data_IF_919242734267
#
_entry.id   IF_919242734267
#
_cell.length_a   1.000
_cell.length_b   1.000
_cell.length_c   1.000
_cell.angle_alpha   90.00
_cell.angle_beta   90.00
_cell.angle_gamma   90.00
#
_symmetry.space_group_name_H-M   'P 1'
#
loop_
_entity.id
_entity.type
_entity.pdbx_description
1 polymer ?
#
# COMPACT_ATOMS: atom_id res chain seq x y z
N UNK A 1 28.95 15.64 -24.94
CA UNK A 1 27.75 14.16 -24.57
C UNK A 1 27.35 14.46 -23.11
N UNK A 2 25.80 15.13 -22.75
CA UNK A 2 26.23 14.92 -21.45
C UNK A 2 24.97 13.35 -21.02
N UNK A 3 25.57 12.83 -20.31
CA UNK A 3 24.77 11.62 -19.61
C UNK A 3 23.59 12.19 -19.03
N UNK A 4 22.48 11.25 -19.44
CA UNK A 4 21.32 11.52 -18.81
C UNK A 4 21.31 10.35 -17.58
N UNK A 5 21.67 10.94 -16.56
CA UNK A 5 21.62 10.04 -15.30
C UNK A 5 19.79 10.02 -15.44
N UNK A 6 19.99 9.46 -15.08
CA UNK A 6 18.52 8.49 -15.03
C UNK A 6 18.47 8.72 -13.20
N UNK A 7 16.96 9.63 -13.63
CA UNK A 7 16.66 10.40 -12.01
C UNK A 7 15.55 9.37 -11.26
N UNK A 8 15.95 8.18 -11.41
CA UNK A 8 14.72 7.07 -10.93
C UNK A 8 16.17 6.06 -10.65
N UNK A 9 15.66 4.78 -9.16
CA UNK A 9 16.63 4.16 -8.66
C UNK A 9 16.94 2.81 -9.86
N UNK A 10 17.82 2.66 -9.71
CA UNK A 10 18.34 1.31 -11.03
C UNK A 10 18.35 -0.03 -9.70
N UNK A 11 18.21 0.03 -8.72
CA UNK A 11 18.08 -0.96 -8.01
C UNK A 11 17.13 -1.01 -6.80
N UNK A 12 16.32 -1.82 -6.92
CA UNK A 12 14.88 -2.35 -5.92
C UNK A 12 15.08 -3.29 -5.03
N UNK A 13 14.38 -2.84 -4.06
CA UNK A 13 14.83 -3.53 -2.39
C UNK A 13 13.17 -3.76 -2.45
N UNK A 14 12.60 -5.28 -1.88
CA UNK A 14 11.06 -5.99 -1.41
C UNK A 14 10.72 -6.40 -2.36
N UNK A 15 9.41 -7.03 -3.06
CA UNK A 15 8.79 -7.77 -3.69
C UNK A 15 8.91 -7.32 -4.82
N UNK A 16 8.92 -8.59 -5.77
CA UNK A 16 8.52 -8.77 -7.23
C UNK A 16 7.80 -8.17 -7.96
N UNK A 17 7.66 -7.01 -9.19
CA UNK A 17 6.47 -6.54 -9.45
C UNK A 17 5.50 -7.18 -9.93
N UNK A 18 6.10 -8.91 -10.71
CA UNK A 18 5.36 -9.88 -11.37
C UNK A 18 4.33 -9.80 -10.38
N UNK A 19 4.46 -10.27 -8.89
CA UNK A 19 3.01 -10.24 -8.44
C UNK A 19 2.04 -9.47 -8.14
N UNK A 20 2.53 -8.17 -8.42
CA UNK A 20 1.10 -7.18 -8.77
C UNK A 20 0.34 -7.08 -9.80
N UNK A 21 1.27 -7.60 -10.91
CA UNK A 21 0.67 -7.15 -12.45
C UNK A 21 -0.98 -7.67 -12.61
N UNK A 22 -1.39 -8.53 -11.68
CA UNK A 22 -2.60 -9.25 -11.79
C UNK A 22 -3.95 -7.97 -10.71
N UNK A 23 -3.05 -7.37 -10.77
CA UNK A 23 -3.78 -5.77 -9.95
C UNK A 23 -3.78 -4.83 -11.17
N UNK A 24 -3.26 -4.95 -12.44
CA UNK A 24 -3.14 -3.72 -13.16
C UNK A 24 -5.29 -3.59 -13.65
N UNK A 25 -5.86 -4.52 -13.83
CA UNK A 25 -6.81 -4.62 -13.60
C UNK A 25 -8.02 -4.27 -12.72
N UNK A 26 -7.73 -4.16 -11.78
CA UNK A 26 -7.93 -3.46 -10.50
C UNK A 26 -8.33 -1.92 -10.60
N UNK A 27 -9.68 -1.24 -10.88
CA UNK A 27 -8.88 0.14 -11.55
C UNK A 27 -10.09 0.79 -10.66
N UNK A 28 -9.99 1.91 -10.02
CA UNK A 28 -10.81 2.38 -9.04
C UNK A 28 -11.32 3.79 -10.25
N UNK A 29 -12.62 3.41 -11.15
CA UNK A 29 -13.14 4.30 -11.83
C UNK A 29 -14.29 4.98 -11.55
N UNK A 30 -14.52 4.93 -10.44
CA UNK A 30 -15.70 5.87 -10.07
C UNK A 30 -15.80 6.75 -8.84
N UNK A 31 -17.33 7.88 -9.06
CA UNK A 31 -16.65 8.97 -8.67
C UNK A 31 -17.62 9.05 -7.46
N UNK A 32 -17.69 9.36 -6.19
CA UNK A 32 -16.38 9.99 -5.39
C UNK A 32 -15.58 8.13 -5.84
N UNK A 33 -14.15 8.71 -6.00
CA UNK A 33 -13.23 7.06 -5.82
C UNK A 33 -12.77 6.80 -4.28
N UNK A 34 -12.79 5.74 -4.53
CA UNK A 34 -12.66 5.02 -3.02
C UNK A 34 -11.06 3.95 -3.00
N UNK A 35 -9.85 4.94 -3.40
CA UNK A 35 -8.61 4.47 -3.40
C UNK A 35 -8.37 3.77 -2.08
N UNK A 36 -8.43 4.18 -1.21
CA UNK A 36 -8.31 3.64 0.22
C UNK A 36 -8.82 2.44 -0.15
N UNK A 37 -10.26 1.97 0.08
CA UNK A 37 -11.21 0.31 -0.33
C UNK A 37 -10.39 -0.03 -1.40
N UNK A 38 -9.49 0.57 -2.66
CA UNK A 38 -8.73 -0.61 -3.47
C UNK A 38 -7.63 -1.35 -2.64
N UNK A 39 -6.45 0.50 -1.92
CA UNK A 39 -5.64 -0.82 -1.84
C UNK A 39 -5.85 -1.60 -0.53
N UNK A 40 -6.83 -0.90 0.65
CA UNK A 40 -6.93 -2.26 1.16
C UNK A 40 -7.27 -3.89 0.63
N UNK A 41 -8.04 -3.49 -0.29
CA UNK A 41 -8.69 -4.97 -1.08
C UNK A 41 -7.59 -5.45 -0.93
N UNK A 42 -6.36 -4.88 -2.17
CA UNK A 42 -5.82 -5.45 -2.47
C UNK A 42 -4.01 -6.02 -1.75
N UNK A 43 -4.66 -5.62 -0.18
CA UNK A 43 -3.70 -5.68 0.48
C UNK A 43 -3.92 -6.94 1.20
N UNK A 44 -5.42 -7.23 1.29
CA UNK A 44 -6.09 -8.65 1.97
C UNK A 44 -5.93 -9.73 0.77
N UNK A 45 -6.88 -9.41 -0.50
CA UNK A 45 -5.80 -10.27 -1.23
C UNK A 45 -4.77 -10.88 -1.49
N UNK A 46 -3.71 -10.27 -1.57
CA UNK A 46 -2.27 -10.50 -1.80
C UNK A 46 -1.88 -11.42 -0.52
N UNK A 47 -2.19 -11.06 0.55
CA UNK A 47 -2.03 -11.95 1.83
C UNK A 47 -2.97 -13.06 1.89
N UNK A 48 -3.87 -13.30 1.11
CA UNK A 48 -5.28 -14.42 1.15
C UNK A 48 -4.20 -14.98 0.19
N UNK A 49 -3.73 -14.78 -0.63
CA UNK A 49 -3.65 -15.85 -1.72
C UNK A 49 -1.90 -16.10 -1.29
N UNK A 50 -1.18 -15.60 -0.61
CA UNK A 50 0.25 -16.11 -0.59
C UNK A 50 0.30 -16.74 0.40
N UNK A 51 -0.47 -16.18 1.51
CA UNK A 51 -0.03 -17.39 3.39
C UNK A 51 -1.57 -18.13 3.34
N UNK A 52 -2.48 -18.25 2.34
CA UNK A 52 -3.68 -19.27 2.76
C UNK A 52 -3.80 -19.92 1.23
N UNK A 53 -3.14 -19.60 0.37
CA UNK A 53 -4.08 -20.40 -0.80
C UNK A 53 -5.51 -19.40 -1.69
N UNK A 54 -5.62 -18.86 -1.15
CA UNK A 54 -7.36 -18.03 -1.16
C UNK A 54 -7.32 -17.27 -2.14
N UNK A 55 -8.31 -17.27 -3.04
CA UNK A 55 -7.95 -16.31 -4.73
C UNK A 55 -9.49 -15.75 -3.94
N UNK A 56 -9.33 -14.95 -2.85
CA UNK A 56 -10.63 -14.01 -2.29
C UNK A 56 -11.20 -13.37 -3.76
N UNK A 57 -12.49 -13.39 -3.67
CA UNK A 57 -13.49 -11.99 -4.93
C UNK A 57 -12.61 -10.77 -5.04
N UNK A 58 -12.37 -9.89 -5.78
CA UNK A 58 -12.48 -8.81 -5.44
C UNK A 58 -13.54 -7.60 -5.20
N UNK A 59 -14.88 -8.42 -5.97
CA UNK A 59 -16.20 -7.81 -5.85
C UNK A 59 -16.37 -8.00 -4.13
N UNK A 60 -16.16 -8.95 -3.45
CA UNK A 60 -16.85 -9.09 -2.42
C UNK A 60 -15.31 -8.30 -0.88
N UNK A 61 -14.72 -8.30 -1.82
CA UNK A 61 -13.70 -7.35 -0.58
C UNK A 61 -13.58 -6.09 -1.18
N UNK A 62 -13.98 -5.64 -2.28
CA UNK A 62 -14.23 -4.28 -2.34
C UNK A 62 -15.63 -3.60 -1.72
N UNK A 63 -16.70 -4.54 -1.77
CA UNK A 63 -17.79 -4.23 -1.08
C UNK A 63 -18.34 -4.28 0.28
N UNK A 64 -17.37 -5.24 0.73
CA UNK A 64 -17.14 -5.51 2.86
C UNK A 64 -16.00 -4.51 2.92
N UNK A 65 -14.89 -4.08 2.48
CA UNK A 65 -14.26 -3.12 2.95
C UNK A 65 -14.63 -1.48 2.86
N UNK A 66 -15.41 -1.07 1.81
CA UNK A 66 -16.00 0.20 1.48
C UNK A 66 -16.75 0.70 2.61
N UNK A 67 -17.59 -0.62 3.17
CA UNK A 67 -18.51 0.03 4.53
C UNK A 67 -18.34 0.28 5.80
N UNK A 68 -17.02 0.02 5.74
CA UNK A 68 -15.82 -0.12 6.86
C UNK A 68 -14.76 0.31 6.58
N UNK A 69 -14.30 1.11 5.68
CA UNK A 69 -13.56 2.35 5.18
C UNK A 69 -14.09 3.76 4.70
N UNK A 70 -14.79 3.61 3.60
CA UNK A 70 -15.88 4.89 2.97
C UNK A 70 -16.81 5.49 3.34
N UNK A 71 -17.36 4.46 4.15
CA UNK A 71 -18.94 4.84 4.27
C UNK A 71 -18.66 5.45 6.04
N UNK A 72 -17.90 4.76 7.03
CA UNK A 72 -17.74 4.63 8.39
C UNK A 72 -17.79 5.90 9.01
N UNK A 73 -17.07 7.10 8.65
CA UNK A 73 -17.37 8.69 8.97
C UNK A 73 -17.61 9.77 8.29
N UNK A 74 -18.80 10.34 8.91
CA UNK A 74 -19.23 11.78 7.92
C UNK A 74 -18.31 12.84 7.67
N UNK A 75 -17.03 12.17 6.23
CA UNK A 75 -16.25 12.92 5.80
C UNK A 75 -16.15 12.37 3.87
N UNK A 76 -15.46 12.80 3.55
CA UNK A 76 -15.17 12.89 2.50
C UNK A 76 -13.64 12.08 1.87
N UNK A 77 -13.16 11.49 1.41
CA UNK A 77 -12.02 10.89 1.49
C UNK A 77 -11.44 9.79 2.60
N UNK A 78 -10.02 9.52 2.15
CA UNK A 78 -9.45 8.33 3.14
C UNK A 78 -8.19 8.79 3.98
N UNK A 79 -8.49 8.73 5.10
CA UNK A 79 -7.16 8.50 6.05
C UNK A 79 -6.75 7.63 6.67
N UNK A 80 -5.47 7.45 7.08
CA UNK A 80 -5.03 6.55 7.42
C UNK A 80 -5.45 5.52 8.36
N UNK A 81 -6.42 6.64 9.40
CA UNK A 81 -6.71 5.75 10.51
C UNK A 81 -8.02 4.59 9.81
N UNK A 82 -8.89 5.47 8.61
CA UNK A 82 -9.75 4.77 8.35
C UNK A 82 -9.31 3.55 7.35
N UNK A 83 -8.33 3.24 6.81
CA UNK A 83 -7.88 2.10 6.45
C UNK A 83 -7.33 1.09 7.48
N UNK A 84 -6.57 1.94 8.71
CA UNK A 84 -6.60 0.74 9.91
C UNK A 84 -7.30 0.11 10.37
N UNK A 85 -8.56 1.14 10.87
CA UNK A 85 -10.04 1.07 11.30
C UNK A 85 -10.44 -0.38 10.89
N UNK A 86 -11.07 -0.32 9.47
CA UNK A 86 -11.54 -0.90 8.33
C UNK A 86 -10.95 -2.00 8.38
N UNK A 87 -9.54 -2.30 8.14
CA UNK A 87 -8.70 -3.45 8.04
C UNK A 87 -8.63 -4.50 9.13
N UNK A 88 -8.48 -3.41 10.41
CA UNK A 88 -8.69 -4.26 11.83
C UNK A 88 -10.40 -4.88 12.41
N UNK A 89 -11.23 -4.29 11.60
CA UNK A 89 -12.64 -4.72 11.66
C UNK A 89 -12.77 -6.34 10.72
N UNK A 90 -12.41 -5.91 9.65
CA UNK A 90 -12.16 -7.75 8.86
C UNK A 90 -11.52 -8.33 9.38
N UNK A 91 -10.48 -7.82 9.83
CA UNK A 91 -9.38 -9.16 10.15
C UNK A 91 -9.77 -9.32 12.02
N UNK A 92 -10.58 -8.83 12.20
CA UNK A 92 -11.03 -9.32 13.80
C UNK A 92 -10.67 -10.66 14.47
N UNK A 93 -11.50 -11.70 13.61
CA UNK A 93 -11.56 -12.85 13.69
C UNK A 93 -9.98 -13.80 12.69
N UNK A 94 -9.06 -12.87 11.96
CA UNK A 94 -8.40 -13.79 11.37
C UNK A 94 -7.06 -13.82 12.71
N UNK A 95 -6.54 -14.79 13.04
CA UNK A 95 -6.06 -15.49 13.90
C UNK A 95 -3.88 -15.15 13.68
N UNK A 96 -3.89 -14.82 12.26
CA UNK A 96 -2.64 -14.53 11.95
C UNK A 96 -2.07 -12.83 11.23
N UNK A 97 -3.25 -12.53 11.44
CA UNK A 97 -2.83 -10.55 10.79
C UNK A 97 -3.71 -9.42 11.66
N UNK A 98 -3.20 -8.26 11.77
CA UNK A 98 -3.94 -7.34 12.04
C UNK A 98 -3.32 -6.30 11.22
N UNK A 99 -3.79 -5.06 11.31
CA UNK A 99 -3.79 -3.92 10.76
C UNK A 99 -2.33 -2.62 11.46
N UNK A 100 -1.77 -2.12 11.19
CA UNK A 100 -1.18 -1.17 12.20
C UNK A 100 -0.89 -0.03 11.02
N UNK A 101 -0.72 1.18 11.63
CA UNK A 101 -0.36 2.22 10.85
C UNK A 101 0.58 3.44 11.49
N UNK A 102 0.90 4.41 10.15
CA UNK A 102 2.20 5.20 10.65
C UNK A 102 2.21 6.47 10.13
N UNK A 103 2.22 7.60 10.37
CA UNK A 103 2.59 8.79 9.49
C UNK A 103 4.08 9.28 9.09
N UNK A 104 4.87 8.30 9.05
CA UNK A 104 6.43 8.70 8.82
C UNK A 104 6.62 7.35 7.28
N UNK A 105 6.41 7.36 6.75
CA UNK A 105 6.18 6.63 5.78
C UNK A 105 7.65 6.23 4.68
N UNK A 106 8.20 7.31 5.07
CA UNK A 106 9.63 7.20 4.37
C UNK A 106 10.32 6.39 4.85
N UNK A 107 10.47 6.15 6.51
CA UNK A 107 11.18 5.56 6.93
C UNK A 107 10.85 4.03 7.63
N UNK A 108 9.33 4.11 7.44
CA UNK A 108 8.79 2.73 7.67
C UNK A 108 8.44 1.57 6.64
N UNK A 109 8.30 2.08 5.72
CA UNK A 109 8.57 1.27 4.35
C UNK A 109 9.62 1.07 4.05
N UNK A 110 11.00 1.36 4.29
CA UNK A 110 12.32 0.95 3.81
C UNK A 110 12.19 -0.15 5.25
N UNK A 111 12.24 -0.01 6.31
CA UNK A 111 11.68 -0.91 7.64
C UNK A 111 11.01 -2.36 7.57
N UNK A 112 9.81 -2.20 6.75
CA UNK A 112 9.04 -3.08 6.42
C UNK A 112 9.24 -3.93 5.48
N UNK A 113 9.77 -3.34 3.90
CA UNK A 113 10.38 -3.96 3.00
C UNK A 113 11.69 -4.51 3.33
N UNK A 114 12.35 -4.19 4.06
CA UNK A 114 13.90 -5.00 4.65
C UNK A 114 13.84 -6.11 5.50
N UNK A 115 12.50 -6.83 5.92
CA UNK A 115 12.18 -7.92 6.40
C UNK A 115 12.24 -9.07 5.79
N UNK A 116 12.95 -10.48 6.34
CA UNK A 116 12.88 -11.46 5.49
C UNK A 116 11.63 -12.02 4.37
N UNK A 117 10.31 -11.86 5.17
CA UNK A 117 9.37 -11.70 4.53
C UNK A 117 8.39 -10.93 4.44
N UNK A 118 8.59 -9.86 3.63
CA UNK A 118 8.21 -8.62 3.79
C UNK A 118 6.65 -8.14 2.89
N UNK A 119 5.83 -7.76 3.76
CA UNK A 119 4.65 -7.46 2.82
C UNK A 119 4.17 -5.97 2.32
N UNK A 120 3.43 -6.12 1.04
CA UNK A 120 3.16 -4.57 0.93
C UNK A 120 2.23 -3.56 1.82
N UNK A 121 2.74 -2.37 1.70
CA UNK A 121 2.41 -1.13 2.54
C UNK A 121 1.23 -0.51 1.55
N UNK A 122 0.24 -0.42 2.44
CA UNK A 122 -0.55 1.27 1.45
C UNK A 122 -0.17 2.35 1.82
N UNK A 123 -0.01 3.39 1.30
CA UNK A 123 0.87 4.93 1.27
C UNK A 123 0.09 5.76 0.43
N UNK A 124 -0.13 6.77 1.41
CA UNK A 124 -1.09 8.05 1.12
C UNK A 124 -0.05 8.69 0.35
N UNK A 125 -0.54 9.37 -0.89
CA UNK A 125 0.30 10.80 -1.35
C UNK A 125 -0.30 11.66 -1.11
N UNK A 126 0.40 12.71 -0.61
CA UNK A 126 -0.63 14.70 -0.72
C UNK A 126 0.20 15.39 -1.54
N UNK A 127 -0.98 15.85 -2.40
CA UNK A 127 -0.79 17.45 -3.04
C UNK A 127 -0.14 18.54 -2.16
N UNK A 128 -0.17 18.56 -1.08
CA UNK A 128 0.53 19.51 -0.25
C UNK A 128 2.02 19.17 0.19
N UNK A 129 2.63 18.06 -0.24
CA UNK A 129 4.01 17.13 -0.10
C UNK A 129 4.40 17.59 -1.86
N UNK A 130 3.70 17.78 -2.58
CA UNK A 130 4.01 18.36 -4.32
C UNK A 130 3.54 17.12 -4.91
N UNK A 131 2.75 16.05 -4.37
CA UNK A 131 2.29 14.67 -5.35
C UNK A 131 1.89 14.95 -6.37
N UNK A 132 2.24 14.66 -7.70
CA UNK A 132 1.44 14.85 -9.35
C UNK A 132 0.18 13.76 -9.12
N UNK A 133 0.36 13.03 -8.34
CA UNK A 133 -1.25 11.95 -7.71
C UNK A 133 -2.06 12.58 -6.92
N UNK A 134 -2.05 14.08 -6.72
CA UNK A 134 -2.80 14.68 -5.44
C UNK A 134 -2.70 13.57 -3.94
N UNK A 135 -3.89 13.97 -3.62
CA UNK A 135 -4.61 13.29 -2.53
C UNK A 135 -4.66 11.56 -3.14
N UNK A 136 -4.37 10.89 -3.10
CA UNK A 136 -4.43 9.07 -3.46
C UNK A 136 -3.80 8.47 -2.68
N UNK A 137 -4.04 6.79 -2.88
CA UNK A 137 -3.68 5.89 -1.99
C UNK A 137 -2.94 5.18 -2.99
N UNK A 138 -2.05 4.61 -2.26
CA UNK A 138 -0.98 3.37 -3.51
C UNK A 138 -0.61 2.32 -2.90
N UNK A 139 -0.14 1.26 -3.28
CA UNK A 139 0.06 -0.20 -2.61
C UNK A 139 1.62 -0.23 -3.29
N UNK A 140 2.22 0.48 -2.49
CA UNK A 140 3.92 0.07 -2.27
C UNK A 140 4.87 -1.28 -1.89
N UNK A 141 5.34 -1.86 -2.75
CA UNK A 141 5.89 -2.96 -2.96
C UNK A 141 7.39 -3.36 -2.61
N UNK A 142 7.87 -2.10 -3.25
CA UNK A 142 9.58 -1.98 -3.48
C UNK A 142 9.97 -0.41 -3.19
N UNK A 143 11.16 -0.14 -2.67
CA UNK A 143 11.85 1.10 -2.59
C UNK A 143 13.17 1.12 -3.14
N UNK A 144 13.47 1.85 -3.51
CA UNK A 144 15.32 2.21 -3.98
C UNK A 144 15.62 3.60 -4.00
N UNK A 145 16.37 4.22 -4.34
CA UNK A 145 17.16 5.43 -4.19
C UNK A 145 18.35 5.47 -5.13
N UNK A 146 17.86 6.88 -6.05
CA UNK A 146 18.74 7.36 -6.94
C UNK A 146 19.81 7.15 -6.89
N UNK A 147 20.81 7.73 -7.78
CA UNK A 147 22.17 7.85 -7.34
C UNK A 147 22.47 9.18 -6.86
N UNK A 148 21.57 10.24 -6.69
CA UNK A 148 21.72 11.68 -5.62
C UNK A 148 21.11 10.86 -4.29
N UNK A 149 20.71 9.83 -3.60
CA UNK A 149 20.33 9.49 -2.29
C UNK A 149 18.99 9.63 -2.24
N UNK A 150 18.21 10.16 -2.83
CA UNK A 150 16.68 10.15 -2.98
C UNK A 150 16.13 9.13 -3.06
N UNK A 151 14.97 8.48 -1.79
CA UNK A 151 14.30 7.82 -1.63
C UNK A 151 12.90 7.94 -2.95
N UNK A 152 12.67 6.70 -3.42
CA UNK A 152 11.40 6.39 -4.25
C UNK A 152 10.76 5.27 -4.15
N UNK A 153 9.98 4.87 -4.23
CA UNK A 153 8.78 4.00 -4.16
C UNK A 153 8.42 3.23 -5.54
N UNK A 154 8.25 2.22 -5.57
CA UNK A 154 7.70 1.20 -6.46
C UNK A 154 5.96 0.54 -5.99
N UNK A 155 5.05 1.09 -6.61
CA UNK A 155 3.98 0.83 -6.21
C UNK A 155 2.77 0.39 -6.85
N UNK A 156 2.13 -0.50 -6.96
CA UNK A 156 0.80 -0.65 -7.69
C UNK A 156 -0.56 0.65 -7.46
N UNK A 157 -0.67 1.55 -8.49
CA UNK A 157 -1.61 2.74 -8.54
C UNK A 157 -2.76 2.55 -9.09
N UNK A 158 -3.87 2.19 -8.46
CA UNK A 158 -5.42 1.74 -8.55
C UNK A 158 -6.39 2.80 -10.14
N UNK A 159 -5.17 3.70 -10.50
CA UNK A 159 -5.16 4.14 -11.91
C UNK A 159 -5.09 3.20 -12.76
N UNK A 160 -4.58 1.57 -12.55
CA UNK A 160 -4.03 1.27 -13.87
C UNK A 160 -2.70 0.71 -13.96
N UNK A 161 -1.95 1.29 -12.73
CA UNK A 161 -0.27 1.29 -13.32
C UNK A 161 0.23 0.49 -12.07
N UNK A 162 0.82 -0.71 -12.45
CA UNK A 162 1.50 -1.73 -11.94
C UNK A 162 2.60 -1.74 -11.15
N UNK A 163 3.14 -0.42 -11.58
CA UNK A 163 4.86 -0.55 -11.67
C UNK A 163 4.87 1.35 -11.70
N UNK A 164 4.11 2.24 -10.72
CA UNK A 164 3.86 3.26 -10.58
C UNK A 164 5.53 3.76 -9.44
N UNK A 165 5.96 4.96 -10.26
CA UNK A 165 7.35 4.98 -9.09
C UNK A 165 7.59 6.70 -9.05
N UNK A 166 7.28 6.83 -7.69
CA UNK A 166 6.85 7.90 -6.50
C UNK A 166 8.03 8.17 -5.59
N UNK A 167 8.49 9.74 -5.61
CA UNK A 167 9.15 9.97 -4.45
C UNK A 167 8.30 9.83 -3.14
N UNK A 168 9.24 8.68 -2.38
CA UNK A 168 9.39 9.00 -0.87
C UNK A 168 8.19 10.04 0.19
N UNK A 169 9.10 11.39 -0.50
CA UNK A 169 8.96 12.71 0.08
C UNK A 169 7.68 13.00 -0.10
N UNK A 170 6.91 12.42 -1.03
CA UNK A 170 5.16 12.66 -1.56
C UNK A 170 4.53 12.51 -0.42
N UNK A 171 4.76 11.68 0.40
CA UNK A 171 3.84 10.70 1.17
C UNK A 171 3.74 10.87 2.56
N UNK A 172 2.82 10.59 2.89
CA UNK A 172 1.94 11.45 4.10
C UNK A 172 1.71 10.61 5.65
N UNK A 173 1.42 9.08 5.10
CA UNK A 173 1.07 7.85 5.84
C UNK A 173 1.45 6.39 4.93
N UNK A 174 0.80 5.80 6.33
CA UNK A 174 1.24 4.35 5.49
C UNK A 174 0.29 3.49 6.53
N UNK A 175 -0.23 2.09 6.26
CA UNK A 175 -1.25 0.83 6.68
C UNK A 175 -0.37 -0.15 6.14
N UNK A 176 -0.32 -1.14 7.50
CA UNK A 176 0.11 -2.70 6.60
C UNK A 176 -0.56 -3.36 7.58
N UNK A 177 0.09 -4.81 6.78
CA UNK A 177 -0.52 -5.59 7.79
C UNK A 177 0.49 -6.41 8.20
N UNK A 178 0.57 -7.05 9.70
CA UNK A 178 1.57 -7.27 10.28
C UNK A 178 1.42 -9.23 11.17
N UNK A 179 1.86 -9.66 10.97
CA UNK A 179 1.47 -10.73 11.67
C UNK A 179 1.73 -10.66 13.06
N UNK A 180 0.28 -10.75 13.72
CA UNK A 180 0.58 -11.54 15.51
C UNK A 180 2.03 -12.26 16.11
N UNK A 181 1.92 -13.31 15.40
CA UNK A 181 3.46 -14.28 15.71
C UNK A 181 4.56 -13.48 15.98
N UNK A 182 4.66 -12.14 15.24
CA UNK A 182 5.82 -11.51 16.03
C UNK A 182 6.32 -11.12 17.23
N UNK A 183 5.11 -11.33 17.65
CA UNK A 183 4.91 -10.58 19.42
C UNK A 183 5.54 -11.66 20.39
N UNK A 184 5.76 -12.91 19.90
CA UNK A 184 5.81 -14.38 20.67
C UNK A 184 7.44 -14.61 21.05
N UNK A 185 7.86 -14.65 19.64
CA UNK A 185 9.81 -15.06 19.82
C UNK A 185 10.61 -14.03 20.53
N UNK A 186 9.95 -12.64 21.35
CA UNK A 186 10.72 -12.05 22.32
C UNK A 186 10.24 -11.72 23.67
N UNK A 187 9.72 -13.30 24.18
CA UNK A 187 9.11 -12.94 25.71
C UNK A 187 9.86 -14.34 26.37
#
# INVERSE_FOLDING_TARGET
>A
MKEKHTQHPQKWTGLKPTRFNKYRSWINNQKPGICGTYVSAVLLHDVYLHTYGLNVSKTSLLTGLKTVIDETFAYRGTFPWDLWHGLNVVLKYNPDYHARMSFIPDKKVVELLDRPDPLPVAVGTARLLGSSYKNHWVVVYAYGYDPNGKLYFKAYDNHGRSAAILPASQTFGCVWLQNKKTKKDKR
#
